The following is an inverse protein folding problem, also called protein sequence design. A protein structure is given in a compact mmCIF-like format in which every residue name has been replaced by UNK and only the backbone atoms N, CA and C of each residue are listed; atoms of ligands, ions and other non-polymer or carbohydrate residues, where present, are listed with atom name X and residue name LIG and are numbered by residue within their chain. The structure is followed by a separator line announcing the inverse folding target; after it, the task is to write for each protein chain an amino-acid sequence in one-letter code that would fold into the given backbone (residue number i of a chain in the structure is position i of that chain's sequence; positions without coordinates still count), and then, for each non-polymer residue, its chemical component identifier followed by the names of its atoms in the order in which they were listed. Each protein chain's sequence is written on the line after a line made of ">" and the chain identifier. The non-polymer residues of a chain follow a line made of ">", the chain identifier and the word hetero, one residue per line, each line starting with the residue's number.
data_IF_089518770801
#
_entry.id   IF_089518770801
#
_cell.length_a   1.000
_cell.length_b   1.000
_cell.length_c   1.000
_cell.angle_alpha   90.00
_cell.angle_beta   90.00
_cell.angle_gamma   90.00
#
_symmetry.space_group_name_H-M   'P 1'
#
loop_
_entity.id
_entity.type
_entity.pdbx_description
1 polymer ?
#
# COMPACT_ATOMS: atom_id res chain seq x y z
N UNK A 1 24.78 -10.35 1.97
CA UNK A 1 24.36 -11.67 2.06
C UNK A 1 23.47 -11.70 1.09
N UNK A 2 23.38 -12.15 -0.21
CA UNK A 2 22.46 -11.52 -0.84
C UNK A 2 21.49 -13.26 -0.48
N UNK A 3 20.58 -12.25 0.25
CA UNK A 3 19.06 -13.04 -0.03
C UNK A 3 18.07 -12.65 -1.19
N UNK A 4 18.96 -14.11 -2.04
CA UNK A 4 18.01 -14.15 -3.13
C UNK A 4 16.31 -13.95 -2.85
N UNK A 5 15.43 -13.32 -3.03
CA UNK A 5 13.89 -13.26 -3.18
C UNK A 5 13.56 -14.17 -3.54
N UNK A 6 14.34 -14.48 -5.36
CA UNK A 6 13.22 -15.50 -5.63
C UNK A 6 13.46 -17.59 -5.67
N UNK A 7 14.35 -17.57 -4.68
CA UNK A 7 14.68 -18.88 -4.48
C UNK A 7 13.18 -19.40 -4.15
N UNK A 8 12.30 -19.16 -3.33
CA UNK A 8 11.11 -19.43 -2.53
C UNK A 8 9.77 -19.21 -3.28
N UNK A 9 9.88 -18.32 -4.40
CA UNK A 9 8.48 -18.09 -5.25
C UNK A 9 8.77 -18.09 -6.62
N UNK A 10 9.89 -18.45 -7.41
CA UNK A 10 10.35 -19.24 -8.43
C UNK A 10 10.50 -20.31 -8.86
N UNK A 11 10.00 -21.15 -7.95
CA UNK A 11 10.22 -22.27 -8.21
C UNK A 11 8.31 -22.90 -8.54
N UNK A 12 8.24 -22.96 -9.86
CA UNK A 12 6.85 -23.19 -10.49
C UNK A 12 6.32 -24.52 -10.33
N UNK A 13 7.34 -25.53 -9.75
CA UNK A 13 6.82 -26.73 -9.21
C UNK A 13 6.85 -27.40 -8.11
N UNK A 14 7.20 -26.18 -7.05
CA UNK A 14 7.41 -26.24 -5.82
C UNK A 14 6.55 -25.21 -4.77
N UNK A 15 5.00 -25.02 -5.02
CA UNK A 15 4.21 -24.01 -4.54
C UNK A 15 4.14 -24.38 -2.97
N UNK A 16 4.79 -24.04 -2.38
CA UNK A 16 4.78 -23.92 -0.70
C UNK A 16 3.73 -23.31 -0.21
N UNK A 17 2.93 -23.87 0.70
CA UNK A 17 1.85 -23.15 1.37
C UNK A 17 2.53 -22.63 2.18
N UNK A 18 2.36 -20.99 2.57
CA UNK A 18 2.67 -20.29 3.53
C UNK A 18 2.46 -20.24 4.49
N UNK A 19 2.56 -20.60 5.96
CA UNK A 19 2.10 -20.06 7.34
C UNK A 19 2.55 -18.87 7.87
N UNK A 20 1.79 -17.98 8.48
CA UNK A 20 2.32 -16.69 8.25
C UNK A 20 1.41 -16.42 10.22
N UNK A 21 2.53 -15.45 11.03
CA UNK A 21 2.56 -15.29 12.31
C UNK A 21 2.80 -14.37 12.21
N UNK A 22 1.99 -13.58 12.58
CA UNK A 22 1.93 -11.59 13.00
C UNK A 22 3.12 -11.52 13.96
N UNK A 23 4.28 -11.18 14.04
CA UNK A 23 5.08 -10.47 14.94
C UNK A 23 5.33 -8.77 15.33
N UNK A 24 4.84 -7.73 13.99
CA UNK A 24 5.12 -6.89 13.78
C UNK A 24 3.92 -5.97 14.55
N UNK A 25 4.15 -4.56 14.72
CA UNK A 25 3.52 -3.90 15.95
C UNK A 25 2.10 -3.28 15.41
N UNK A 26 1.69 -3.82 13.59
CA UNK A 26 0.45 -3.14 12.98
C UNK A 26 -0.13 -4.40 12.57
N UNK A 27 0.72 -4.67 11.69
CA UNK A 27 0.11 -6.58 11.40
C UNK A 27 -0.88 -6.44 10.03
N UNK A 28 -0.96 -5.30 9.15
CA UNK A 28 -1.75 -5.03 8.32
C UNK A 28 -1.94 -6.29 7.43
N UNK A 29 -1.16 -6.92 7.06
CA UNK A 29 -0.92 -8.06 6.18
C UNK A 29 -1.99 -8.94 7.06
N UNK A 30 -1.41 -9.54 8.30
CA UNK A 30 -2.09 -10.17 8.90
C UNK A 30 -3.75 -9.73 9.16
N UNK A 31 -4.26 -8.54 9.54
CA UNK A 31 -5.23 -8.07 9.71
C UNK A 31 -6.45 -8.22 8.43
N UNK A 32 -5.44 -7.83 7.12
CA UNK A 32 -6.03 -8.49 5.74
C UNK A 32 -6.47 -9.96 5.46
N UNK A 33 -5.74 -10.77 5.74
CA UNK A 33 -5.69 -11.77 5.71
C UNK A 33 -6.84 -12.45 7.07
N UNK A 34 -7.36 -12.10 7.51
CA UNK A 34 -7.99 -12.12 9.03
C UNK A 34 -6.99 -13.06 10.09
N UNK A 35 -5.49 -13.02 9.95
CA UNK A 35 -5.27 -13.85 10.82
C UNK A 35 -4.87 -13.45 12.39
N UNK A 36 -5.41 -13.90 13.16
CA UNK A 36 -5.11 -13.40 14.74
C UNK A 36 -3.71 -12.72 15.42
N UNK A 37 -3.95 -11.78 15.35
CA UNK A 37 -2.72 -10.63 16.18
C UNK A 37 -2.13 -11.51 17.33
N UNK A 38 -2.78 -12.35 17.85
CA UNK A 38 -1.89 -13.37 19.10
C UNK A 38 -1.32 -14.92 17.90
N UNK A 39 0.16 -14.59 18.60
CA UNK A 39 0.92 -15.66 17.61
C UNK A 39 0.72 -17.13 17.95
N UNK A 40 -0.02 -17.61 19.04
CA UNK A 40 -0.37 -18.67 19.45
C UNK A 40 -2.07 -19.32 18.78
N UNK A 41 -2.79 -18.30 18.91
CA UNK A 41 -3.89 -18.22 17.61
C UNK A 41 -3.56 -18.28 16.35
N UNK A 42 -3.04 -17.45 15.87
CA UNK A 42 -2.25 -17.73 14.27
C UNK A 42 -1.50 -18.98 14.17
N UNK A 43 -0.58 -19.39 15.12
CA UNK A 43 -0.17 -20.77 14.95
C UNK A 43 -1.04 -21.84 14.43
N UNK A 44 -2.06 -21.93 15.39
CA UNK A 44 -3.06 -23.19 15.87
C UNK A 44 -4.26 -22.91 14.15
N UNK A 45 -4.29 -21.34 13.72
CA UNK A 45 -5.11 -21.45 12.01
C UNK A 45 -3.82 -22.24 11.41
N UNK A 46 -2.73 -21.64 11.20
CA UNK A 46 -1.97 -22.74 9.98
C UNK A 46 -2.27 -23.98 10.21
N UNK A 47 -2.33 -24.57 11.61
CA UNK A 47 -2.77 -26.13 11.34
C UNK A 47 -4.04 -26.42 11.22
N UNK A 48 -5.34 -25.62 11.16
CA UNK A 48 -6.52 -26.04 10.60
C UNK A 48 -7.10 -24.92 9.90
N UNK A 49 -6.30 -24.08 9.02
CA UNK A 49 -6.96 -23.23 8.26
C UNK A 49 -6.87 -23.82 6.92
N UNK A 50 -7.63 -22.90 5.89
CA UNK A 50 -7.47 -23.20 4.44
C UNK A 50 -6.33 -22.29 4.04
N UNK A 51 -6.26 -23.42 2.69
CA UNK A 51 -5.17 -22.12 1.67
C UNK A 51 -6.00 -21.40 1.05
N UNK A 52 -5.21 -19.94 0.67
CA UNK A 52 -5.76 -19.34 0.01
C UNK A 52 -4.80 -18.74 -0.87
N UNK A 53 -4.94 -18.73 -2.25
CA UNK A 53 -3.75 -18.01 -3.25
C UNK A 53 -4.30 -16.56 -3.15
N UNK A 54 -2.59 -16.15 -2.94
CA UNK A 54 -2.37 -14.46 -2.90
C UNK A 54 -1.84 -14.06 -4.03
N UNK A 55 -2.54 -12.70 -4.44
CA UNK A 55 -1.45 -11.58 -5.80
C UNK A 55 -0.61 -10.97 -5.27
N UNK A 56 0.33 -10.63 -5.29
CA UNK A 56 1.23 -9.61 -5.25
C UNK A 56 2.13 -9.18 -6.32
N UNK A 57 2.62 -7.78 -6.02
CA UNK A 57 2.84 -7.06 -6.89
C UNK A 57 4.71 -7.18 -6.91
N UNK A 58 4.66 -6.79 -8.70
CA UNK A 58 6.24 -6.12 -8.99
C UNK A 58 6.60 -4.86 -9.35
N UNK A 59 7.27 -4.06 -8.34
CA UNK A 59 7.88 -2.54 -8.99
C UNK A 59 8.90 -2.25 -9.29
N UNK A 60 9.18 -2.73 -10.55
CA UNK A 60 10.58 -2.55 -11.25
C UNK A 60 11.51 -3.34 -11.09
N UNK A 61 11.05 -4.84 -11.07
CA UNK A 61 11.68 -6.13 -10.50
C UNK A 61 11.82 -6.50 -9.60
N UNK A 62 11.21 -5.53 -8.19
CA UNK A 62 11.17 -6.00 -6.92
C UNK A 62 9.68 -6.26 -6.38
N UNK A 63 9.74 -7.28 -5.55
CA UNK A 63 8.41 -7.93 -5.00
C UNK A 63 8.06 -7.39 -4.11
N UNK A 64 6.57 -7.19 -3.43
CA UNK A 64 6.11 -6.85 -2.73
C UNK A 64 4.44 -7.42 -2.94
N UNK A 65 4.56 -7.75 -0.79
CA UNK A 65 3.36 -8.04 -0.37
C UNK A 65 1.97 -7.48 -0.68
N UNK A 66 1.79 -6.55 0.09
CA UNK A 66 0.84 -5.50 -0.08
C UNK A 66 0.67 -3.93 -0.24
N UNK A 67 1.52 -3.40 -0.16
CA UNK A 67 1.97 -1.99 -0.53
C UNK A 67 3.11 -1.19 -1.16
N UNK A 68 2.91 -0.45 -2.29
CA UNK A 68 3.92 0.31 -3.08
C UNK A 68 3.08 1.27 -2.44
N UNK A 69 3.94 2.72 -2.15
CA UNK A 69 3.65 4.14 -2.31
C UNK A 69 4.60 5.09 -2.17
N UNK A 70 3.95 6.39 -2.61
CA UNK A 70 5.04 7.34 -2.47
C UNK A 70 4.32 8.99 -1.87
N UNK A 71 5.26 9.65 -1.67
CA UNK A 71 5.15 11.07 -1.08
C UNK A 71 4.53 11.25 0.41
N UNK A 72 3.38 11.96 0.71
CA UNK A 72 2.94 12.16 2.00
C UNK A 72 2.88 10.75 2.94
N UNK A 73 3.19 10.55 4.16
CA UNK A 73 2.64 9.54 5.02
C UNK A 73 4.31 8.53 4.79
N UNK A 74 5.18 8.09 3.73
CA UNK A 74 6.23 7.51 3.36
C UNK A 74 7.20 7.99 3.99
N UNK A 75 7.77 8.71 4.70
CA UNK A 75 8.64 9.65 5.30
C UNK A 75 8.81 9.80 7.04
N UNK A 76 7.64 9.55 7.30
CA UNK A 76 7.25 9.40 8.10
C UNK A 76 6.98 7.87 8.97
N UNK A 77 6.91 6.85 7.90
CA UNK A 77 7.67 5.62 8.99
C UNK A 77 8.93 5.14 9.51
N UNK A 78 10.01 6.26 9.06
CA UNK A 78 11.33 6.15 8.89
C UNK A 78 12.04 7.16 10.59
N UNK A 79 11.06 8.36 10.53
CA UNK A 79 11.48 9.17 11.00
C UNK A 79 11.01 9.65 12.75
N UNK A 80 9.73 9.24 12.70
CA UNK A 80 8.25 9.36 14.02
C UNK A 80 8.86 8.13 15.27
N UNK A 81 9.08 8.81 15.91
CA UNK A 81 9.39 8.34 17.37
C UNK A 81 8.61 7.30 17.93
N UNK A 82 8.44 6.37 18.12
CA UNK A 82 7.46 4.77 18.15
C UNK A 82 6.12 5.71 19.68
N UNK A 83 6.25 6.39 20.46
CA UNK A 83 6.12 6.76 21.23
C UNK A 83 4.80 7.75 21.08
N UNK A 84 5.07 8.20 19.68
CA UNK A 84 4.22 9.55 19.18
C UNK A 84 2.96 8.48 18.71
N UNK A 85 3.14 7.61 17.99
CA UNK A 85 2.34 5.99 17.41
C UNK A 85 1.49 5.66 18.56
N UNK A 86 1.66 5.93 19.81
CA UNK A 86 0.67 4.97 20.65
C UNK A 86 -0.05 6.07 21.61
N UNK A 87 0.09 7.36 21.05
CA UNK A 87 -0.92 8.37 21.97
C UNK A 87 -1.95 9.42 21.12
N UNK A 88 -1.88 9.65 19.97
CA UNK A 88 -3.12 9.89 19.68
C UNK A 88 -3.11 8.85 18.54
N UNK A 89 -4.61 8.82 18.07
CA UNK A 89 -5.12 7.51 17.63
C UNK A 89 -4.71 8.00 15.43
N UNK A 90 -4.67 7.03 14.94
CA UNK A 90 -4.55 6.89 13.52
C UNK A 90 -5.20 8.44 12.79
N UNK A 91 -6.28 8.89 12.81
CA UNK A 91 -6.74 9.83 12.77
C UNK A 91 -5.99 11.21 12.96
N UNK A 92 -6.12 11.41 14.16
CA UNK A 92 -5.11 12.61 15.23
C UNK A 92 -3.22 12.68 13.89
N UNK A 93 -2.84 11.82 13.49
CA UNK A 93 -1.59 12.03 12.82
C UNK A 93 -2.09 12.23 11.18
N UNK A 94 -3.25 11.53 10.79
CA UNK A 94 -3.23 12.41 9.47
C UNK A 94 -3.47 13.36 9.60
N UNK A 95 -4.27 14.08 10.53
CA UNK A 95 -4.68 15.56 10.58
C UNK A 95 -3.57 16.47 11.06
N UNK A 96 -2.46 15.98 11.95
CA UNK A 96 -1.30 17.00 12.48
C UNK A 96 -0.42 16.77 11.24
N UNK A 97 -0.20 15.53 10.28
CA UNK A 97 0.32 15.59 8.87
C UNK A 97 0.32 16.89 8.38
N UNK A 98 -1.14 16.84 7.98
CA UNK A 98 -1.78 17.90 6.95
C UNK A 98 -2.01 19.24 7.07
N UNK A 99 -1.98 19.35 8.50
CA UNK A 99 -1.54 21.13 9.36
C UNK A 99 -0.82 21.71 8.42
N UNK A 100 0.87 21.30 8.36
CA UNK A 100 1.88 21.75 8.14
C UNK A 100 1.75 21.91 6.35
N UNK A 101 0.81 22.47 5.73
CA UNK A 101 0.76 22.92 4.45
C UNK A 101 2.20 23.05 3.57
N UNK A 102 3.01 24.21 4.37
CA UNK A 102 3.95 24.62 3.60
C UNK A 102 5.08 23.73 3.35
N UNK A 103 4.92 22.59 3.62
CA UNK A 103 6.22 21.87 3.53
C UNK A 103 5.83 20.08 2.69
N UNK A 104 4.57 20.15 2.16
CA UNK A 104 3.76 19.18 1.32
C UNK A 104 4.82 18.88 -0.20
N UNK A 105 5.58 17.95 -0.34
CA UNK A 105 5.80 17.52 -1.45
C UNK A 105 5.20 16.95 -2.54
N UNK A 106 4.87 17.89 -3.97
CA UNK A 106 3.83 17.65 -4.24
C UNK A 106 4.91 17.00 -5.82
N UNK A 107 4.40 16.07 -6.86
CA UNK A 107 5.13 15.26 -7.77
C UNK A 107 4.24 15.57 -8.77
N UNK A 108 4.68 16.25 -10.15
CA UNK A 108 4.07 16.01 -11.62
C UNK A 108 4.60 14.85 -11.92
N UNK A 109 3.20 14.46 -12.20
CA UNK A 109 3.25 12.59 -12.37
C UNK A 109 2.53 12.28 -14.40
N UNK A 110 3.64 11.98 -14.76
CA UNK A 110 1.98 11.20 -15.73
C UNK A 110 1.85 9.92 -16.00
N UNK A 111 0.66 9.38 -15.68
CA UNK A 111 0.63 7.72 -15.30
C UNK A 111 -0.64 7.49 -16.33
N UNK A 112 -0.08 5.91 -16.44
CA UNK A 112 -0.46 5.62 -17.71
C UNK A 112 -1.23 3.91 -17.17
N UNK A 113 -2.41 3.48 -17.30
CA UNK A 113 -3.34 2.64 -16.66
C UNK A 113 -3.94 2.18 -17.73
N UNK A 114 -3.75 1.35 -18.39
CA UNK A 114 -4.46 0.04 -19.48
C UNK A 114 -4.62 1.74 -20.73
N UNK A 115 -5.73 2.03 -21.07
CA UNK A 115 -5.68 2.79 -22.31
C UNK A 115 -5.77 4.21 -21.80
N UNK A 116 -5.80 4.20 -20.41
CA UNK A 116 -6.12 5.66 -19.86
C UNK A 116 -4.69 6.53 -19.36
N UNK A 117 -5.01 7.63 -19.98
CA UNK A 117 -3.69 8.60 -19.43
C UNK A 117 -4.19 9.64 -18.23
N UNK A 118 -3.07 9.85 -17.72
CA UNK A 118 -3.64 10.81 -16.53
C UNK A 118 -2.21 11.79 -16.13
N UNK A 119 -2.64 12.95 -16.06
CA UNK A 119 -1.40 13.86 -15.76
C UNK A 119 -2.03 15.04 -14.87
N UNK A 120 -0.98 15.12 -13.90
CA UNK A 120 -1.51 16.50 -12.81
C UNK A 120 -0.21 16.09 -11.49
N UNK A 121 -0.39 17.42 -10.94
CA UNK A 121 0.36 16.97 -9.76
C UNK A 121 -0.32 16.12 -8.52
N UNK A 122 0.59 15.55 -7.80
CA UNK A 122 -0.10 14.55 -6.60
C UNK A 122 1.04 14.75 -5.58
N UNK A 123 0.45 14.94 -4.53
CA UNK A 123 0.96 14.85 -3.35
C UNK A 123 1.59 13.06 -2.46
N UNK A 124 0.88 12.50 -2.98
CA UNK A 124 0.57 11.00 -2.42
C UNK A 124 0.30 9.82 -3.49
N UNK A 125 0.11 8.72 -3.23
CA UNK A 125 -0.15 7.47 -4.16
C UNK A 125 0.46 6.05 -3.61
N UNK A 126 -0.82 5.37 -3.42
CA UNK A 126 -0.83 4.25 -3.21
C UNK A 126 -0.95 2.92 -3.61
N UNK A 127 -0.21 1.81 -4.14
CA UNK A 127 -0.91 1.09 -5.29
C UNK A 127 -0.97 -0.41 -3.91
N UNK A 128 -1.68 -0.95 -4.17
CA UNK A 128 -2.24 -2.15 -2.84
C UNK A 128 -3.17 -3.20 -3.30
N UNK A 129 -2.84 -4.24 -2.69
CA UNK A 129 -3.48 -5.35 -2.76
C UNK A 129 -3.86 -5.98 -1.15
N UNK A 130 -4.61 -4.82 -0.81
CA UNK A 130 -4.64 -4.62 1.16
C UNK A 130 -5.88 -4.23 1.78
N UNK A 131 -6.60 -4.80 2.30
CA UNK A 131 -8.00 -4.24 3.76
C UNK A 131 -7.42 -3.15 3.86
N UNK A 132 -5.96 -2.54 4.56
CA UNK A 132 -5.86 -2.14 5.33
C UNK A 132 -4.08 -1.85 5.31
N UNK A 133 -3.97 -0.48 5.75
CA UNK A 133 -2.97 0.16 5.17
C UNK A 133 -2.31 1.33 6.41
N UNK A 134 -0.86 0.91 6.87
CA UNK A 134 -0.87 1.71 8.56
C UNK A 134 -1.37 1.75 9.39
N UNK A 135 -2.29 0.75 9.47
CA UNK A 135 -3.33 0.49 10.68
C UNK A 135 -4.73 0.99 10.19
N UNK A 136 -5.07 1.78 9.31
CA UNK A 136 -6.23 2.37 8.31
C UNK A 136 -6.58 1.19 7.66
N UNK A 137 -8.23 0.59 8.21
CA UNK A 137 -9.20 -0.15 7.39
C UNK A 137 -9.50 0.67 6.36
N UNK A 138 -9.98 -0.37 4.97
CA UNK A 138 -10.82 0.52 4.16
C UNK A 138 -10.01 1.72 3.43
N UNK A 139 -9.11 1.51 3.51
CA UNK A 139 -8.43 2.81 3.08
C UNK A 139 -8.18 2.86 1.86
N UNK A 140 -8.06 1.80 1.15
CA UNK A 140 -8.01 1.04 -0.43
C UNK A 140 -9.26 1.21 -1.17
N UNK A 141 -10.56 1.08 -0.46
CA UNK A 141 -11.91 1.01 -0.78
C UNK A 141 -12.56 -0.55 0.36
N UNK A 142 -13.68 -0.52 -0.44
CA UNK A 142 -14.42 -1.99 0.46
C UNK A 142 -14.32 -3.10 -0.34
N UNK A 143 -14.05 -3.56 -1.40
CA UNK A 143 -14.26 -4.51 -2.23
C UNK A 143 -12.83 -5.03 -2.61
N UNK A 144 -12.16 -4.66 -1.50
CA UNK A 144 -10.32 -5.35 -1.93
C UNK A 144 -10.67 -7.06 -1.92
N UNK A 145 -10.54 -7.93 -3.32
CA UNK A 145 -10.23 -9.03 -3.64
C UNK A 145 -8.79 -9.04 -3.51
N UNK A 146 -8.35 -10.32 -2.76
CA UNK A 146 -6.74 -10.43 -2.67
C UNK A 146 -5.91 -11.45 -3.95
N UNK A 147 -7.31 -11.96 -4.58
CA UNK A 147 -6.86 -12.69 -5.93
C UNK A 147 -7.55 -13.01 -7.15
N UNK A 148 -7.85 -11.66 -7.32
CA UNK A 148 -8.63 -10.78 -8.31
C UNK A 148 -7.58 -9.94 -9.87
N UNK A 149 -6.36 -10.18 -9.74
CA UNK A 149 -5.54 -9.93 -10.45
C UNK A 149 -5.37 -8.84 -10.75
N UNK A 150 -5.88 -7.57 -9.55
CA UNK A 150 -6.12 -6.40 -9.77
C UNK A 150 -5.47 -5.94 -8.25
N UNK A 151 -4.63 -4.63 -8.44
CA UNK A 151 -4.25 -3.93 -7.17
C UNK A 151 -5.52 -2.42 -7.46
N UNK A 152 -5.68 -2.28 -5.87
CA UNK A 152 -6.42 -1.01 -5.45
C UNK A 152 -5.41 0.26 -5.51
N UNK A 153 -5.79 1.30 -6.59
CA UNK A 153 -4.55 2.24 -6.79
C UNK A 153 -5.77 3.23 -6.04
N UNK A 154 -4.79 4.29 -4.71
CA UNK A 154 -5.16 5.39 -4.56
C UNK A 154 -4.25 6.73 -4.75
N UNK A 155 -4.76 7.86 -5.29
CA UNK A 155 -4.00 9.12 -6.20
C UNK A 155 -4.42 9.83 -4.84
N UNK A 156 -4.00 11.37 -4.70
CA UNK A 156 -4.02 12.13 -3.72
C UNK A 156 -3.53 13.35 -4.69
N UNK A 157 -4.22 14.58 -5.12
CA UNK A 157 -3.93 15.55 -5.80
C UNK A 157 -3.42 16.79 -4.84
N UNK A 158 -2.50 17.18 -5.50
CA UNK A 158 -2.03 18.56 -4.54
C UNK A 158 -3.58 19.17 -4.07
N UNK A 159 -3.54 20.23 -3.04
CA UNK A 159 -4.47 20.80 -3.01
C UNK A 159 -3.94 22.01 -3.00
N UNK A 160 -4.39 23.14 -3.38
CA UNK A 160 -4.15 24.28 -3.81
C UNK A 160 -4.99 25.49 -2.65
N UNK A 161 -6.16 24.86 -1.93
CA UNK A 161 -6.50 25.67 -1.36
C UNK A 161 -6.77 25.02 0.41
N UNK A 162 -6.65 25.41 1.61
CA UNK A 162 -7.56 24.96 2.49
C UNK A 162 -9.04 23.95 2.41
N UNK A 163 -9.87 24.73 1.79
CA UNK A 163 -11.08 23.40 1.66
C UNK A 163 -10.67 22.17 0.66
N UNK A 164 -9.71 22.43 -0.21
CA UNK A 164 -9.41 20.83 -1.21
C UNK A 164 -8.78 20.30 -0.02
N UNK A 165 -7.82 20.49 0.81
CA UNK A 165 -7.09 20.01 1.52
C UNK A 165 -8.30 19.13 3.05
N UNK A 166 -9.31 19.78 3.45
CA UNK A 166 -10.37 19.81 3.85
C UNK A 166 -11.17 18.36 3.43
N UNK A 167 -11.21 18.42 1.70
CA UNK A 167 -11.91 17.48 0.99
C UNK A 167 -10.92 15.89 0.88
N UNK A 168 -9.71 16.40 0.71
CA UNK A 168 -8.69 15.38 0.76
C UNK A 168 -8.74 14.27 2.14
N UNK A 169 -8.71 15.33 3.16
CA UNK A 169 -9.31 14.50 4.75
C UNK A 169 -10.49 13.53 4.48
N UNK A 170 -11.79 14.87 4.23
CA UNK A 170 -12.93 13.89 4.48
C UNK A 170 -13.01 13.01 3.62
N UNK A 171 -12.34 13.05 1.80
CA UNK A 171 -12.16 11.66 1.29
C UNK A 171 -11.15 9.88 1.64
N UNK A 172 -10.71 10.74 2.27
CA UNK A 172 -9.83 9.20 2.91
C UNK A 172 -10.43 9.00 4.38
N UNK A 173 -11.27 9.71 5.02
CA UNK A 173 -11.90 9.17 6.38
C UNK A 173 -13.23 8.62 6.13
N UNK A 174 -13.87 8.83 4.76
CA UNK A 174 -15.36 8.59 4.45
C UNK A 174 -15.52 7.60 4.18
N UNK A 175 -16.32 6.84 4.17
CA UNK A 175 -16.32 5.49 3.52
C UNK A 175 -17.59 5.41 2.86
N UNK A 176 -18.02 6.83 1.84
CA UNK A 176 -18.55 7.20 0.57
C UNK A 176 -17.23 7.93 -0.25
N UNK A 177 -16.23 7.72 0.08
CA UNK A 177 -15.03 7.78 -0.71
C UNK A 177 -14.91 8.85 -1.94
N UNK A 178 -16.05 9.31 -2.28
CA UNK A 178 -16.44 10.26 -3.79
C UNK A 178 -15.09 11.79 -2.72
N UNK A 179 -14.58 12.02 -3.48
CA UNK A 179 -13.70 13.28 -3.30
C UNK A 179 -12.66 13.56 -4.44
N UNK A 180 -13.22 14.54 -5.14
CA UNK A 180 -12.52 15.54 -6.38
C UNK A 180 -10.99 15.19 -6.32
N UNK A 181 -10.83 15.39 -4.72
CA UNK A 181 -9.26 15.12 -5.12
C UNK A 181 -8.46 13.86 -4.76
N UNK A 182 -9.25 12.61 -4.70
CA UNK A 182 -9.10 11.82 -4.21
C UNK A 182 -9.24 10.75 -5.39
N UNK A 183 -8.24 10.35 -6.57
CA UNK A 183 -8.76 9.16 -7.15
C UNK A 183 -8.70 7.85 -6.26
N UNK A 184 -9.55 6.78 -7.43
CA UNK A 184 -9.59 5.59 -6.85
C UNK A 184 -10.11 4.92 -8.13
N UNK A 185 -9.00 3.35 -8.67
CA UNK A 185 -9.43 2.46 -9.15
C UNK A 185 -8.86 1.48 -9.23
N UNK A 186 -9.41 0.35 -10.25
CA UNK A 186 -8.55 -0.61 -9.90
C UNK A 186 -7.64 -0.95 -11.09
N UNK A 187 -5.87 -1.87 -11.36
CA UNK A 187 -5.52 -2.16 -12.68
C UNK A 187 -4.87 -3.18 -12.41
N UNK A 188 -4.08 -4.01 -12.92
CA UNK A 188 -3.46 -4.85 -13.05
C UNK A 188 -1.83 -4.33 -13.48
N UNK A 189 -2.16 -3.48 -14.10
CA UNK A 189 -0.45 -2.61 -14.44
C UNK A 189 -0.59 -1.18 -14.73
N UNK A 190 0.25 -0.42 -13.78
CA UNK A 190 0.11 0.72 -14.02
C UNK A 190 2.34 1.57 -14.09
N UNK A 191 1.99 2.27 -14.90
CA UNK A 191 3.42 2.87 -15.17
C UNK A 191 2.98 4.56 -15.15
N UNK A 192 4.29 5.33 -14.42
CA UNK A 192 4.07 6.25 -13.45
C UNK A 192 5.52 6.72 -13.86
N UNK A 193 5.37 8.07 -14.40
CA UNK A 193 7.04 8.94 -14.70
C UNK A 193 6.68 10.06 -14.44
N UNK A 194 7.84 10.81 -13.66
CA UNK A 194 8.08 12.18 -13.23
C UNK A 194 9.55 12.59 -13.80
N UNK A 195 9.84 14.10 -14.05
CA UNK A 195 10.51 14.96 -14.08
C UNK A 195 11.30 14.81 -13.13
N UNK A 196 11.21 14.53 -12.18
CA UNK A 196 12.32 14.18 -10.66
C UNK A 196 12.22 12.89 -9.92
N UNK A 197 13.20 12.19 -9.51
CA UNK A 197 12.99 10.96 -9.40
C UNK A 197 11.92 11.05 -7.80
N UNK A 198 11.18 10.19 -7.42
CA UNK A 198 10.35 10.01 -7.00
C UNK A 198 10.56 8.93 -5.54
N UNK A 199 10.30 9.55 -4.14
CA UNK A 199 11.14 8.70 -3.12
C UNK A 199 9.65 7.42 -3.17
N UNK A 200 10.34 6.14 -3.36
CA UNK A 200 8.86 5.27 -3.14
C UNK A 200 9.45 4.22 -1.42
N UNK A 201 8.18 3.73 -0.95
CA UNK A 201 7.92 3.02 -0.32
C UNK A 201 7.52 1.30 -0.24
N UNK A 202 8.04 0.41 0.16
CA UNK A 202 7.48 -0.94 -0.12
C UNK A 202 7.49 -1.80 0.54
N UNK A 203 5.90 -2.24 0.97
CA UNK A 203 6.00 -3.26 2.05
C UNK A 203 6.40 -2.31 3.54
N UNK A 204 6.74 -0.87 3.54
CA UNK A 204 6.90 0.00 4.71
C UNK A 204 8.66 -0.07 5.08
N UNK A 205 8.87 -0.62 3.76
CA UNK A 205 10.91 -0.28 3.51
C UNK A 205 11.24 0.63 2.35
N UNK A 206 12.33 1.00 2.20
CA UNK A 206 13.11 2.10 1.19
C UNK A 206 12.88 1.45 0.12
N UNK A 207 11.77 2.16 -1.31
CA UNK A 207 11.44 1.27 -1.97
C UNK A 207 12.83 2.06 -3.47
N UNK A 208 13.87 2.71 -2.96
CA UNK A 208 14.45 4.16 -3.68
C UNK A 208 13.32 5.07 -4.42
N UNK A 209 14.83 5.91 -5.13
CA UNK A 209 14.17 7.30 -5.87
C UNK A 209 14.07 6.90 -7.29
N UNK A 210 12.59 6.63 -7.90
CA UNK A 210 12.53 6.41 -9.42
C UNK A 210 11.94 7.89 -10.13
N UNK A 211 12.05 8.02 -11.49
CA UNK A 211 11.89 8.68 -12.21
C UNK A 211 10.40 7.77 -12.78
N UNK A 212 10.98 6.42 -13.34
CA UNK A 212 9.66 5.77 -13.81
C UNK A 212 9.48 3.86 -13.25
N UNK A 213 8.52 4.58 -12.55
CA UNK A 213 7.73 2.94 -11.58
C UNK A 213 6.71 2.38 -13.05
N UNK A 214 7.23 1.04 -13.23
CA UNK A 214 6.53 0.23 -13.81
C UNK A 214 6.25 -0.93 -12.45
N UNK A 215 4.66 -1.10 -11.98
CA UNK A 215 4.08 -1.62 -11.00
C UNK A 215 2.98 -2.85 -11.77
N UNK A 216 3.23 -4.05 -11.80
CA UNK A 216 2.45 -5.16 -12.12
C UNK A 216 2.01 -5.86 -11.26
N UNK A 217 0.66 -6.92 -11.25
CA UNK A 217 0.32 -7.74 -10.26
C UNK A 217 0.91 -9.21 -10.90
N UNK A 218 1.07 -10.31 -10.24
CA UNK A 218 1.54 -11.27 -10.37
C UNK A 218 0.61 -12.49 -9.45
N UNK A 219 -0.80 -12.94 -10.44
CA UNK A 219 -1.43 -13.43 -9.93
C UNK A 219 -1.40 -14.50 -9.44
N UNK A 220 -2.09 -15.24 -8.07
CA UNK A 220 -2.14 -16.12 -7.33
C UNK A 220 -0.81 -16.39 -7.05
N UNK A 221 0.40 -15.82 -6.88
CA UNK A 221 1.51 -16.10 -7.05
C UNK A 221 1.63 -16.51 -5.42
N UNK A 222 1.51 -16.40 -4.18
CA UNK A 222 1.76 -17.29 -3.37
C UNK A 222 0.32 -17.69 -2.46
N UNK A 223 0.43 -19.23 -1.87
CA UNK A 223 -0.65 -19.82 -1.63
C UNK A 223 -0.33 -19.58 0.18
N UNK A 224 -1.36 -19.37 0.58
CA UNK A 224 -0.96 -18.79 2.21
C UNK A 224 -2.12 -19.39 2.76
N UNK A 225 -1.73 -20.29 4.27
CA UNK A 225 -2.56 -21.22 5.22
C UNK A 225 -3.73 -19.34 6.08
N UNK A 226 -4.56 -19.50 5.69
CA UNK A 226 -5.39 -18.50 6.64
C UNK A 226 -7.08 -19.44 7.15
#
# INVERSE_FOLDING_TARGET
>A
RDVAPSRGLGDVYKRQVLGYIPAGSTNDFASTLGIPKNMIKAAAKISDGKVMSYDIGVMNGRYFNYVAAFGLFTDVSYKTPQNVKNVLGHQAYVFESLKSLSNIKSYYLTIHCNEIEMKGSYIYGMISNSRSVGGVKDICGKDVELDDGLFEVTLVKEPVSPLELQQIVAGLLSKNQKSPMVERFKTDRIVIESDKAVEWTVDGENGDAHQRVEISVVDKAIDIMV
#
